data_IF_409685520206
#
_entry.id   IF_409685520206
#
_cell.length_a   1.000
_cell.length_b   1.000
_cell.length_c   1.000
_cell.angle_alpha   90.00
_cell.angle_beta   90.00
_cell.angle_gamma   90.00
#
_symmetry.space_group_name_H-M   'P 1'
#
loop_
_entity.id
_entity.type
_entity.pdbx_description
1 polymer ?
#
# COMPACT_ATOMS: atom_id res chain seq x y z
N UNK A 1 25.71 15.48 8.58
CA UNK A 1 27.14 15.74 8.97
C UNK A 1 27.68 16.02 7.58
N UNK A 2 28.13 15.57 6.55
CA UNK A 2 28.47 16.19 5.54
C UNK A 2 28.28 17.45 5.14
N UNK A 3 26.78 17.90 5.33
CA UNK A 3 26.45 19.09 4.64
C UNK A 3 26.87 20.38 5.84
N UNK A 4 26.88 19.98 6.81
CA UNK A 4 27.41 20.88 7.72
C UNK A 4 28.89 21.14 7.56
N UNK A 5 29.59 20.41 6.99
CA UNK A 5 30.97 20.46 6.79
C UNK A 5 31.31 20.95 5.53
N UNK A 6 30.30 21.71 4.98
CA UNK A 6 30.28 22.01 3.28
C UNK A 6 30.89 20.98 2.08
N UNK A 7 30.76 19.72 2.60
CA UNK A 7 31.36 18.84 1.74
C UNK A 7 30.36 18.47 1.24
N UNK A 8 29.86 19.46 0.05
CA UNK A 8 28.58 19.34 -0.78
C UNK A 8 28.65 18.33 -2.13
N UNK A 9 29.98 18.34 -2.69
CA UNK A 9 30.06 17.15 -3.73
C UNK A 9 30.28 15.64 -3.61
N UNK A 10 30.88 15.51 -2.03
CA UNK A 10 30.74 14.62 -1.64
C UNK A 10 29.27 14.05 -0.67
N UNK A 11 28.62 14.63 -0.66
CA UNK A 11 26.73 14.34 -0.03
C UNK A 11 25.83 14.16 -1.19
N UNK A 12 26.30 15.07 -2.80
CA UNK A 12 25.48 14.77 -3.56
C UNK A 12 26.60 13.75 -4.34
N UNK A 13 27.26 12.83 -4.56
CA UNK A 13 27.33 11.86 -4.75
C UNK A 13 26.93 10.65 -4.16
N UNK A 14 26.93 10.64 -2.68
CA UNK A 14 26.22 9.91 -1.74
C UNK A 14 24.73 9.73 -1.85
N UNK A 15 23.97 11.12 -2.46
CA UNK A 15 22.74 10.94 -2.12
C UNK A 15 22.56 10.33 -3.90
N UNK A 16 22.93 10.85 -4.95
CA UNK A 16 22.70 10.05 -6.04
C UNK A 16 23.01 8.69 -6.06
N UNK A 17 24.06 7.81 -5.56
CA UNK A 17 23.94 6.12 -5.63
C UNK A 17 23.10 5.85 -4.42
N UNK A 18 22.93 6.60 -3.54
CA UNK A 18 21.43 6.02 -2.30
C UNK A 18 20.08 5.27 -3.38
N UNK A 19 19.52 4.36 -3.24
CA UNK A 19 18.17 4.28 -3.88
C UNK A 19 17.11 4.77 -2.66
N UNK A 20 17.65 5.22 -1.73
CA UNK A 20 16.81 5.75 -0.73
C UNK A 20 15.98 7.11 -1.34
N UNK A 21 14.95 7.36 -1.05
CA UNK A 21 13.61 8.70 -1.55
C UNK A 21 13.98 9.81 -0.75
N UNK A 22 14.20 9.88 0.39
CA UNK A 22 15.26 10.76 1.39
C UNK A 22 16.30 11.06 0.40
N UNK A 23 17.49 10.67 0.03
CA UNK A 23 18.51 11.10 -0.18
C UNK A 23 18.33 11.66 -1.73
N UNK A 24 17.23 11.61 -2.33
CA UNK A 24 17.04 12.32 -3.43
C UNK A 24 16.16 13.59 -3.08
N UNK A 25 15.55 13.57 -2.04
CA UNK A 25 15.01 15.18 -1.56
C UNK A 25 16.35 16.07 -0.95
N UNK A 26 17.25 15.37 -0.90
CA UNK A 26 18.31 16.20 -0.04
C UNK A 26 19.60 16.58 -0.89
N UNK A 27 19.40 15.37 -2.16
CA UNK A 27 20.30 15.97 -3.31
C UNK A 27 20.17 16.91 -4.03
N UNK A 28 18.12 16.87 -4.13
CA UNK A 28 17.66 17.92 -5.33
C UNK A 28 17.79 19.26 -4.12
N UNK A 29 18.15 19.20 -2.72
CA UNK A 29 17.84 20.65 -1.77
C UNK A 29 19.26 21.28 -1.96
N UNK A 30 20.36 20.37 -1.91
CA UNK A 30 21.97 20.75 -2.29
C UNK A 30 22.38 20.97 -3.29
N UNK A 31 22.20 20.81 -5.16
CA UNK A 31 22.02 21.19 -5.76
C UNK A 31 21.40 22.41 -6.03
N UNK A 32 20.57 23.02 -5.50
CA UNK A 32 19.57 24.07 -5.73
C UNK A 32 20.08 25.33 -4.85
N UNK A 33 21.10 25.00 -3.54
CA UNK A 33 21.38 25.58 -2.87
C UNK A 33 22.02 27.26 -3.13
N UNK A 34 22.56 27.47 -3.92
CA UNK A 34 23.14 28.34 -4.61
C UNK A 34 22.08 29.31 -5.30
N UNK A 35 20.74 28.82 -5.55
CA UNK A 35 19.33 29.67 -6.13
C UNK A 35 18.57 30.40 -5.05
N UNK A 36 18.72 30.29 -3.80
CA UNK A 36 18.46 30.29 -2.56
C UNK A 36 16.90 29.88 -2.31
N UNK A 37 16.33 29.96 -0.95
CA UNK A 37 15.12 29.53 -0.49
C UNK A 37 14.36 28.58 -1.59
N UNK A 38 13.38 29.42 -2.35
CA UNK A 38 12.14 29.01 -2.93
C UNK A 38 12.46 28.03 -4.16
N UNK A 39 14.14 28.13 -4.76
CA UNK A 39 14.79 27.11 -5.67
C UNK A 39 14.93 26.10 -4.50
N UNK A 40 15.03 25.58 -3.74
CA UNK A 40 15.51 24.54 -2.95
C UNK A 40 14.00 23.43 -2.26
N UNK A 41 13.37 24.63 -2.17
CA UNK A 41 11.73 24.24 -1.86
C UNK A 41 10.82 23.73 -2.99
N UNK A 42 10.89 24.08 -4.20
CA UNK A 42 10.44 24.30 -5.54
C UNK A 42 11.10 22.51 -5.41
N UNK A 43 12.62 22.35 -5.86
CA UNK A 43 13.23 21.78 -6.28
C UNK A 43 12.59 19.93 -4.95
N UNK A 44 12.54 20.01 -3.57
CA UNK A 44 12.10 19.36 -2.94
C UNK A 44 10.72 18.49 -3.20
N UNK A 45 9.78 19.83 -3.47
CA UNK A 45 8.41 19.74 -3.69
C UNK A 45 8.79 18.85 -5.24
N UNK A 46 9.58 18.85 -5.70
CA UNK A 46 9.04 18.28 -7.34
C UNK A 46 9.82 16.55 -7.04
N UNK A 47 10.61 16.51 -6.30
CA UNK A 47 11.04 14.97 -5.65
C UNK A 47 9.80 14.62 -5.30
N UNK A 48 9.44 15.10 -4.23
CA UNK A 48 7.97 14.61 -2.97
C UNK A 48 7.14 14.07 -4.44
N UNK A 49 6.20 14.75 -4.85
CA UNK A 49 5.55 14.04 -6.11
C UNK A 49 5.94 13.37 -6.94
N UNK A 50 7.34 12.98 -7.23
CA UNK A 50 7.73 12.01 -7.87
C UNK A 50 7.60 10.65 -7.06
N UNK A 51 8.34 10.45 -6.16
CA UNK A 51 8.84 9.41 -4.78
C UNK A 51 7.70 9.23 -4.47
N UNK A 52 6.51 10.10 -3.54
CA UNK A 52 5.21 9.71 -2.79
C UNK A 52 4.89 8.74 -3.53
N UNK A 53 4.03 8.96 -4.37
CA UNK A 53 3.18 7.90 -5.49
C UNK A 53 3.95 6.67 -5.49
N UNK A 54 5.35 6.39 -5.58
CA UNK A 54 6.12 5.53 -5.99
C UNK A 54 6.18 3.91 -4.31
N UNK A 55 6.06 4.66 -3.36
CA UNK A 55 5.55 4.39 -2.09
C UNK A 55 4.65 3.75 -2.21
N UNK A 56 3.38 4.47 -2.38
CA UNK A 56 2.13 3.95 -2.00
C UNK A 56 1.37 3.05 -3.32
N UNK A 57 2.07 2.68 -4.25
CA UNK A 57 1.61 2.20 -5.69
C UNK A 57 1.20 0.73 -5.44
N UNK A 58 2.45 0.03 -5.17
CA UNK A 58 2.12 -1.47 -4.51
C UNK A 58 1.20 -1.35 -3.71
N UNK A 59 0.82 -0.86 -2.78
CA UNK A 59 -0.44 -1.07 -1.51
C UNK A 59 -1.95 -0.78 -1.91
N UNK A 60 -1.74 0.35 -3.04
CA UNK A 60 -3.09 0.22 -3.58
C UNK A 60 -3.30 -1.29 -4.35
N UNK A 61 -2.77 -1.47 -4.75
CA UNK A 61 -2.72 -3.01 -5.58
C UNK A 61 -2.82 -3.90 -4.69
N UNK A 62 -2.60 -4.18 -3.85
CA UNK A 62 -2.64 -5.43 -2.29
C UNK A 62 -4.25 -4.74 -2.04
N UNK A 63 -4.52 -3.62 -1.34
CA UNK A 63 -5.69 -3.32 -0.87
C UNK A 63 -6.87 -3.83 -2.16
N UNK A 64 -6.65 -3.72 -3.48
CA UNK A 64 -7.50 -3.99 -4.27
C UNK A 64 -7.86 -5.61 -4.31
N UNK A 65 -6.61 -6.40 -4.10
CA UNK A 65 -6.96 -7.91 -3.79
C UNK A 65 -7.64 -8.34 -2.83
N UNK A 66 -7.40 -7.59 -1.76
CA UNK A 66 -8.12 -7.71 -0.65
C UNK A 66 -10.09 -8.06 -0.60
N UNK A 67 -9.78 -6.62 -1.27
CA UNK A 67 -11.08 -6.64 -1.77
C UNK A 67 -12.02 -7.62 -2.49
N UNK A 68 -11.04 -7.88 -3.86
CA UNK A 68 -11.41 -8.54 -4.67
C UNK A 68 -11.52 -10.40 -4.07
N UNK A 69 -11.19 -10.52 -3.30
CA UNK A 69 -11.03 -11.44 -1.95
C UNK A 69 -12.75 -11.92 -1.46
N UNK A 70 -12.74 -10.69 -0.90
CA UNK A 70 -14.05 -11.05 0.19
C UNK A 70 -15.14 -10.98 -1.15
N UNK A 71 -14.65 -10.66 -2.59
CA UNK A 71 -16.47 -10.15 -3.27
C UNK A 71 -16.06 -12.06 -3.98
N UNK A 72 -14.61 -12.33 -3.99
CA UNK A 72 -15.69 -13.73 -4.82
C UNK A 72 -15.99 -14.51 -3.37
N UNK A 73 -15.42 -14.40 -2.29
CA UNK A 73 -16.11 -15.42 -1.51
C UNK A 73 -17.74 -14.89 -1.06
N UNK A 74 -18.24 -13.97 -1.58
CA UNK A 74 -19.28 -13.78 -1.39
C UNK A 74 -20.23 -14.30 -2.45
N UNK A 75 -19.50 -14.06 -4.12
CA UNK A 75 -19.87 -14.42 -5.48
C UNK A 75 -20.12 -16.27 -4.71
N UNK A 76 -19.30 -16.99 -4.65
CA UNK A 76 -18.60 -18.31 -4.17
C UNK A 76 -20.47 -18.64 -3.17
N UNK A 77 -20.79 -17.69 -2.46
CA UNK A 77 -22.69 -18.01 -1.84
C UNK A 77 -23.43 -18.33 -2.62
N UNK A 78 -23.56 -16.78 -3.56
CA UNK A 78 -24.86 -16.88 -4.26
C UNK A 78 -24.82 -17.85 -4.83
N UNK A 79 -23.39 -18.49 -5.77
CA UNK A 79 -23.49 -19.42 -6.70
C UNK A 79 -23.86 -20.98 -6.51
N UNK A 80 -23.11 -21.03 -4.93
CA UNK A 80 -23.09 -22.23 -3.74
C UNK A 80 -24.98 -22.80 -4.05
N UNK A 81 -25.33 -21.44 -3.57
CA UNK A 81 -26.97 -21.31 -2.75
C UNK A 81 -27.16 -21.80 -4.42
N UNK A 82 -27.33 -21.61 -5.73
CA UNK A 82 -27.89 -21.67 -6.81
C UNK A 82 -28.30 -22.98 -6.95
N UNK A 83 -27.00 -23.32 -6.75
CA UNK A 83 -26.60 -25.25 -6.81
C UNK A 83 -27.26 -26.11 -5.74
N UNK A 84 -27.41 -25.57 -4.83
CA UNK A 84 -28.00 -26.14 -3.72
C UNK A 84 -29.74 -26.21 -3.92
N UNK A 85 -30.15 -25.10 -4.00
CA UNK A 85 -31.41 -25.44 -4.03
C UNK A 85 -31.60 -26.74 -4.96
N UNK A 86 -31.43 -26.04 -6.39
CA UNK A 86 -31.03 -26.93 -7.66
C UNK A 86 -31.12 -28.81 -7.11
N UNK A 87 -30.23 -28.94 -6.95
CA UNK A 87 -29.84 -30.22 -6.60
C UNK A 87 -31.02 -30.93 -5.03
N UNK A 88 -31.38 -29.84 -4.25
CA UNK A 88 -32.50 -30.19 -3.15
C UNK A 88 -33.99 -30.21 -3.63
N UNK A 89 -34.06 -29.74 -5.10
CA UNK A 89 -35.16 -29.77 -5.59
C UNK A 89 -35.78 -30.98 -6.47
N UNK A 90 -34.74 -32.18 -6.61
CA UNK A 90 -34.46 -33.29 -6.92
C UNK A 90 -34.38 -34.33 -6.82
N UNK A 91 -34.57 -33.68 -4.98
CA UNK A 91 -34.37 -35.63 -4.23
C UNK A 91 -35.85 -35.38 -3.48
N UNK A 92 -35.82 -37.05 -2.85
CA UNK A 92 -37.35 -37.15 -2.25
C UNK A 92 -37.41 -36.21 -0.89
N UNK A 93 -38.42 -36.08 -0.40
CA UNK A 93 -39.09 -34.68 0.44
C UNK A 93 -38.50 -35.20 2.25
N UNK A 94 -38.08 -36.84 2.07
CA UNK A 94 -37.36 -37.04 3.67
C UNK A 94 -35.84 -36.74 3.25
N UNK A 95 -35.50 -36.93 2.33
CA UNK A 95 -33.96 -36.29 2.38
C UNK A 95 -33.47 -34.48 1.69
N UNK A 96 -34.63 -33.77 1.45
CA UNK A 96 -34.45 -32.09 1.39
C UNK A 96 -33.56 -31.70 2.58
N UNK A 97 -34.19 -31.84 3.80
CA UNK A 97 -33.62 -31.17 5.17
C UNK A 97 -32.02 -31.20 5.37
N UNK A 98 -31.59 -32.38 5.04
CA UNK A 98 -30.29 -32.59 5.32
C UNK A 98 -29.27 -32.71 3.81
N UNK A 99 -29.73 -32.28 2.78
CA UNK A 99 -29.40 -32.27 1.75
C UNK A 99 -28.89 -30.50 1.39
N UNK A 100 -30.60 -29.62 2.09
CA UNK A 100 -29.92 -28.44 2.37
C UNK A 100 -29.04 -27.91 3.22
N UNK A 101 -29.11 -28.35 4.36
CA UNK A 101 -27.87 -28.48 5.34
C UNK A 101 -26.85 -28.61 5.02
N UNK A 102 -26.26 -29.63 4.46
CA UNK A 102 -25.26 -30.12 3.59
C UNK A 102 -24.62 -28.86 2.48
N UNK A 103 -25.52 -28.52 1.67
CA UNK A 103 -25.25 -27.50 1.13
C UNK A 103 -25.12 -26.30 1.72
N UNK A 104 -25.78 -25.78 1.95
CA UNK A 104 -25.53 -24.04 2.98
C UNK A 104 -23.97 -24.03 3.49
N UNK A 105 -23.66 -25.51 4.21
CA UNK A 105 -22.36 -25.45 5.25
C UNK A 105 -21.18 -25.36 3.96
N UNK A 106 -21.37 -25.74 3.32
CA UNK A 106 -20.43 -25.65 1.80
C UNK A 106 -20.02 -24.51 1.34
N UNK A 107 -21.87 -24.10 1.13
CA UNK A 107 -21.52 -22.54 0.89
C UNK A 107 -21.06 -21.53 1.74
N UNK A 108 -21.09 -21.43 2.86
CA UNK A 108 -20.46 -20.78 4.26
C UNK A 108 -18.93 -21.02 4.05
N UNK A 109 -18.76 -22.21 3.52
CA UNK A 109 -16.97 -21.99 3.86
C UNK A 109 -16.05 -21.62 2.55
N UNK A 110 -17.00 -20.91 1.63
CA UNK A 110 -16.47 -20.27 0.19
C UNK A 110 -16.23 -19.17 1.18
N UNK A 111 -17.46 -18.48 1.70
CA UNK A 111 -16.85 -16.71 2.24
C UNK A 111 -16.11 -16.50 3.47
N UNK A 112 -16.21 -18.14 4.15
CA UNK A 112 -14.63 -17.95 5.72
C UNK A 112 -13.24 -18.01 4.57
N UNK A 113 -13.47 -18.87 3.16
CA UNK A 113 -11.71 -19.06 2.26
C UNK A 113 -11.56 -17.46 2.04
N UNK A 114 -13.04 -17.03 1.17
CA UNK A 114 -12.68 -15.12 1.00
C UNK A 114 -11.96 -14.22 1.92
N UNK A 115 -12.67 -14.51 3.13
CA UNK A 115 -12.12 -13.24 4.33
C UNK A 115 -10.76 -13.95 4.82
N UNK A 116 -10.72 -14.99 4.79
CA UNK A 116 -9.86 -15.63 5.60
C UNK A 116 -8.08 -15.42 4.66
N UNK A 117 -8.48 -15.10 3.62
CA UNK A 117 -7.95 -14.64 2.30
C UNK A 117 -7.52 -13.08 2.74
N UNK A 118 -8.82 -12.59 2.82
CA UNK A 118 -8.45 -10.68 2.61
C UNK A 118 -7.75 -10.26 3.95
N UNK A 119 -8.35 -11.07 5.48
CA UNK A 119 -7.99 -10.29 6.75
C UNK A 119 -6.45 -10.06 6.65
N UNK A 120 -5.72 -10.69 5.98
CA UNK A 120 -4.08 -10.77 6.50
C UNK A 120 -3.61 -9.59 5.22
N UNK A 121 -4.40 -9.75 4.19
CA UNK A 121 -3.98 -8.96 2.77
C UNK A 121 -4.14 -7.16 4.11
N UNK A 122 -5.50 -7.01 4.38
CA UNK A 122 -5.51 -5.83 4.96
C UNK A 122 -5.09 -5.25 6.12
N UNK A 123 -4.31 -6.40 6.79
CA UNK A 123 -3.56 -6.34 8.13
C UNK A 123 -2.23 -5.60 7.30
N UNK A 124 -1.61 -6.51 6.59
CA UNK A 124 -0.55 -6.08 5.61
C UNK A 124 -0.79 -4.39 5.08
N UNK A 125 -1.64 -4.14 4.67
CA UNK A 125 -1.51 -2.73 3.97
C UNK A 125 -2.23 -1.96 4.54
N UNK A 126 -2.35 -2.07 6.01
CA UNK A 126 -2.32 -1.37 6.88
C UNK A 126 -1.14 -1.01 7.43
N UNK A 127 -0.39 -1.82 7.68
CA UNK A 127 1.32 -1.98 8.61
C UNK A 127 1.70 -0.85 6.87
N UNK A 128 1.67 -1.45 5.92
CA UNK A 128 2.23 -0.45 4.73
C UNK A 128 2.47 1.15 4.51
N UNK A 129 0.62 0.97 4.96
CA UNK A 129 1.07 2.49 4.48
C UNK A 129 1.08 3.68 5.84
N UNK A 130 1.06 2.74 7.53
CA UNK A 130 2.22 3.51 8.07
C UNK A 130 3.49 3.82 8.01
N UNK A 131 3.98 2.70 7.45
CA UNK A 131 5.45 2.52 7.00
C UNK A 131 5.60 3.64 6.10
N UNK A 132 4.76 3.76 5.26
CA UNK A 132 5.17 5.07 3.85
C UNK A 132 5.01 6.24 4.19
N UNK A 133 3.85 6.66 5.02
CA UNK A 133 3.42 7.77 6.01
C UNK A 133 4.68 8.27 6.21
N UNK A 134 5.17 7.30 7.73
CA UNK A 134 5.80 7.84 8.36
C UNK A 134 7.89 8.23 7.29
N UNK A 135 7.74 7.29 6.21
CA UNK A 135 8.97 7.88 5.64
C UNK A 135 8.56 9.21 4.96
N UNK A 136 7.10 9.43 4.03
CA UNK A 136 7.00 10.61 3.55
C UNK A 136 7.42 11.87 4.30
N UNK A 137 6.93 11.46 5.92
CA UNK A 137 7.04 12.58 7.29
C UNK A 137 8.42 13.07 7.49
N UNK A 138 9.07 11.79 7.53
CA UNK A 138 10.73 11.83 7.74
C UNK A 138 11.20 12.49 6.69
N UNK A 139 10.88 12.67 5.09
CA UNK A 139 11.15 13.29 4.19
C UNK A 139 11.46 14.67 4.36
N UNK A 140 9.59 14.99 4.76
CA UNK A 140 9.40 16.41 4.83
C UNK A 140 10.21 16.99 6.00
N UNK A 141 10.34 16.50 6.62
CA UNK A 141 11.25 16.73 8.15
C UNK A 141 12.61 17.37 8.15
N UNK A 142 12.87 15.95 7.30
CA UNK A 142 15.01 16.35 7.01
C UNK A 142 14.51 17.38 5.89
N UNK A 143 13.50 17.10 4.96
CA UNK A 143 14.01 18.40 3.71
C UNK A 143 13.78 19.93 4.41
N UNK A 144 12.80 20.23 5.27
CA UNK A 144 12.75 21.27 5.70
C UNK A 144 14.22 21.69 6.33
N UNK A 145 14.27 20.97 7.66
CA UNK A 145 15.49 20.96 8.36
C UNK A 145 16.79 21.44 7.63
N UNK A 146 17.33 20.61 6.39
CA UNK A 146 18.18 21.03 5.23
C UNK A 146 17.87 22.40 4.66
N UNK A 147 16.97 23.11 4.37
CA UNK A 147 16.64 23.97 3.89
C UNK A 147 16.77 25.25 4.55
N UNK A 148 16.04 25.20 5.81
CA UNK A 148 16.56 26.32 7.23
C UNK A 148 18.24 25.92 7.49
N UNK A 149 18.85 25.20 7.38
CA UNK A 149 20.20 25.15 7.51
C UNK A 149 21.46 26.01 6.35
N UNK A 150 20.62 25.62 5.24
CA UNK A 150 21.35 26.37 4.41
C UNK A 150 20.88 27.80 3.71
N UNK A 151 19.58 28.26 4.39
CA UNK A 151 19.31 29.23 4.35
C UNK A 151 19.64 30.39 5.50
#
# INVERSE_FOLDING_TARGET
>A
QLVSSQQYDQSLSFAEKSKLPIAKVMAAIVANHDKGRDAMVNASDAVFLTEAPRLTRYISVISVMASISTLLGLMGTIYGLIFTFDAVANKPAAERPKALADGIAIVMATTLLGLLSAVPLLVLVGLLNMNSERLIQEMEEKGLKIINSLS
#
